data_IF_963442882557
#
_entry.id   IF_963442882557
#
_cell.length_a   1.000
_cell.length_b   1.000
_cell.length_c   1.000
_cell.angle_alpha   90.00
_cell.angle_beta   90.00
_cell.angle_gamma   90.00
#
_symmetry.space_group_name_H-M   'P 1'
#
loop_
_entity.id
_entity.type
_entity.pdbx_description
1 polymer ?
#
# COMPACT_ATOMS: atom_id res chain seq x y z
N UNK A 1 29.65 -23.94 3.77
CA UNK A 1 29.02 -23.02 2.92
C UNK A 1 28.64 -21.64 2.78
N UNK A 2 29.58 -20.59 2.61
CA UNK A 2 29.82 -19.02 3.02
C UNK A 2 28.14 -18.70 2.24
N UNK A 3 27.08 -18.30 3.28
CA UNK A 3 25.87 -17.83 2.86
C UNK A 3 26.04 -16.11 2.52
N UNK A 4 26.57 -15.91 1.31
CA UNK A 4 26.24 -14.62 0.72
C UNK A 4 24.90 -13.84 1.56
N UNK A 5 25.41 -12.75 2.65
CA UNK A 5 24.35 -12.05 2.97
C UNK A 5 23.56 -11.30 1.37
N UNK A 6 22.65 -10.94 1.48
CA UNK A 6 22.20 -10.56 0.08
C UNK A 6 22.39 -8.91 0.47
N UNK A 7 22.64 -8.40 -1.07
CA UNK A 7 23.20 -7.40 -1.42
C UNK A 7 22.41 -6.19 -1.15
N UNK A 8 21.20 -6.63 -0.52
CA UNK A 8 20.29 -5.28 0.03
C UNK A 8 20.57 -5.01 1.22
N UNK A 9 21.84 -5.32 2.30
CA UNK A 9 21.83 -5.05 3.74
C UNK A 9 22.62 -4.31 3.60
N UNK A 10 23.45 -3.35 2.80
CA UNK A 10 24.21 -2.40 2.15
C UNK A 10 23.50 -0.64 2.05
N UNK A 11 22.26 -1.13 1.86
CA UNK A 11 21.30 -0.30 0.38
C UNK A 11 20.94 0.46 1.83
N UNK A 12 20.78 2.06 2.01
CA UNK A 12 20.62 2.66 2.97
C UNK A 12 18.48 2.61 2.72
N UNK A 13 17.83 2.51 3.57
CA UNK A 13 16.01 1.99 3.47
C UNK A 13 15.91 3.32 2.69
N UNK A 14 16.15 4.91 2.67
CA UNK A 14 15.57 6.10 2.30
C UNK A 14 15.83 5.90 0.80
N UNK A 15 16.63 5.29 0.85
CA UNK A 15 16.60 5.52 -0.84
C UNK A 15 15.96 4.33 -1.77
N UNK A 16 15.26 3.10 -1.28
CA UNK A 16 14.28 2.51 -1.49
C UNK A 16 13.22 3.11 -1.66
N UNK A 17 12.88 4.29 -0.46
CA UNK A 17 11.53 4.93 -1.05
C UNK A 17 11.79 6.29 -1.75
N UNK A 18 13.04 6.66 -2.21
CA UNK A 18 13.29 7.90 -2.91
C UNK A 18 13.06 6.94 -4.28
N UNK A 19 13.63 5.98 -4.78
CA UNK A 19 13.40 5.18 -5.94
C UNK A 19 12.02 4.70 -5.98
N UNK A 20 11.01 4.29 -5.41
CA UNK A 20 9.81 3.88 -5.13
C UNK A 20 9.33 5.61 -5.65
N UNK A 21 9.29 6.31 -5.15
CA UNK A 21 8.69 7.65 -5.04
C UNK A 21 8.98 8.14 -6.56
N UNK A 22 10.08 7.61 -7.68
CA UNK A 22 10.56 8.26 -8.34
C UNK A 22 9.94 7.49 -9.86
N UNK A 23 9.54 6.34 -9.48
CA UNK A 23 9.26 4.93 -10.34
C UNK A 23 7.62 5.27 -10.24
N UNK A 24 7.32 5.54 -9.34
CA UNK A 24 5.81 6.07 -9.03
C UNK A 24 5.12 6.93 -9.74
N UNK A 25 5.74 7.55 -9.68
CA UNK A 25 5.39 8.82 -11.00
C UNK A 25 5.67 8.85 -12.45
N UNK A 26 6.96 8.29 -12.34
CA UNK A 26 7.64 8.25 -13.43
C UNK A 26 7.44 8.01 -14.55
N UNK A 27 6.16 6.42 -14.74
CA UNK A 27 5.72 5.30 -14.92
C UNK A 27 3.92 6.21 -15.28
N UNK A 28 3.44 6.83 -14.60
CA UNK A 28 2.23 7.99 -15.01
C UNK A 28 2.54 9.22 -15.92
N UNK A 29 3.68 9.40 -15.87
CA UNK A 29 4.44 10.57 -16.76
C UNK A 29 4.95 10.14 -18.06
N UNK A 30 5.33 8.45 -18.18
CA UNK A 30 4.97 7.85 -19.93
C UNK A 30 4.21 7.50 -20.28
N UNK A 31 3.16 7.12 -19.47
CA UNK A 31 1.81 7.31 -19.53
C UNK A 31 1.30 8.26 -20.34
N UNK A 32 1.03 9.26 -19.97
CA UNK A 32 0.74 10.56 -20.58
C UNK A 32 1.15 10.55 -22.00
N UNK A 33 2.47 10.48 -22.09
CA UNK A 33 2.83 10.56 -23.67
C UNK A 33 2.48 9.10 -24.48
N UNK A 34 2.17 8.01 -23.80
CA UNK A 34 1.59 6.79 -24.85
C UNK A 34 0.22 7.57 -24.99
N UNK A 35 -0.52 8.47 -24.21
CA UNK A 35 -1.80 8.67 -24.68
C UNK A 35 -2.11 9.24 -25.89
N UNK A 36 -1.04 9.74 -26.33
CA UNK A 36 -1.01 10.18 -28.22
C UNK A 36 -1.36 9.08 -28.92
N UNK A 37 -1.45 7.46 -28.38
CA UNK A 37 -1.55 6.37 -29.21
C UNK A 37 -2.53 5.46 -28.99
N UNK A 38 -2.51 5.49 -27.44
CA UNK A 38 -3.49 4.44 -26.65
C UNK A 38 -4.29 5.66 -26.04
N UNK A 39 -5.71 5.47 -26.08
CA UNK A 39 -6.74 5.98 -24.90
C UNK A 39 -6.06 5.94 -23.40
N UNK A 40 -6.67 6.86 -22.02
CA UNK A 40 -5.99 7.02 -21.03
C UNK A 40 -6.59 5.92 -20.51
N UNK A 41 -7.91 5.15 -20.65
CA UNK A 41 -8.23 3.67 -20.09
C UNK A 41 -7.70 2.62 -20.40
N UNK A 42 -7.25 2.44 -21.55
CA UNK A 42 -6.37 1.31 -22.13
C UNK A 42 -5.44 1.15 -21.49
N UNK A 43 -4.69 2.16 -21.23
CA UNK A 43 -3.39 2.42 -20.72
C UNK A 43 -3.22 2.34 -19.33
N UNK A 44 -4.29 2.73 -18.84
CA UNK A 44 -4.69 2.33 -17.20
C UNK A 44 -4.92 0.91 -17.41
N UNK A 45 -5.56 -0.23 -17.92
CA UNK A 45 -6.46 -1.41 -17.86
C UNK A 45 -4.76 -2.42 -18.34
N UNK A 46 -3.76 -2.04 -19.23
CA UNK A 46 -2.38 -2.65 -19.45
C UNK A 46 -1.73 -2.04 -18.35
N UNK A 47 -1.89 -1.14 -17.72
CA UNK A 47 -0.85 -1.08 -16.27
C UNK A 47 -1.09 -1.98 -15.23
N UNK A 48 -2.25 -2.06 -14.80
CA UNK A 48 -3.25 -3.29 -13.86
C UNK A 48 -2.95 -4.67 -14.26
N UNK A 49 -3.08 -5.29 -15.79
CA UNK A 49 -2.86 -6.07 -16.71
C UNK A 49 -1.50 -6.37 -16.20
N UNK A 50 -0.44 -5.84 -16.56
CA UNK A 50 0.89 -6.31 -16.70
C UNK A 50 1.45 -6.55 -15.16
N UNK A 51 0.77 -5.31 -14.10
CA UNK A 51 1.40 -5.57 -12.70
C UNK A 51 0.72 -7.07 -12.43
N UNK A 52 -0.79 -7.02 -12.73
CA UNK A 52 -1.44 -8.54 -12.45
C UNK A 52 -0.83 -9.96 -13.03
N UNK A 53 -0.37 -9.73 -14.09
CA UNK A 53 0.93 -11.02 -14.49
C UNK A 53 2.00 -10.92 -13.72
N UNK A 54 2.81 -10.08 -13.35
CA UNK A 54 3.77 -10.24 -12.88
C UNK A 54 3.55 -10.72 -11.77
N UNK A 55 2.46 -10.30 -10.53
CA UNK A 55 2.58 -10.30 -9.36
C UNK A 55 2.05 -12.11 -9.47
N UNK A 56 1.07 -12.08 -10.46
CA UNK A 56 0.65 -13.18 -10.67
C UNK A 56 1.59 -14.85 -10.70
N UNK A 57 2.58 -14.24 -11.68
CA UNK A 57 3.70 -15.38 -11.89
C UNK A 57 4.77 -15.56 -11.37
N UNK A 58 4.73 -14.74 -9.84
CA UNK A 58 6.07 -14.44 -9.23
C UNK A 58 5.36 -15.33 -7.72
N UNK A 59 3.88 -14.96 -7.95
CA UNK A 59 3.08 -15.02 -5.76
C UNK A 59 1.90 -15.91 -6.07
N UNK A 60 1.55 -16.43 -7.25
CA UNK A 60 0.44 -17.40 -7.10
C UNK A 60 -0.60 -17.14 -6.86
N UNK A 61 -0.84 -16.32 -6.92
CA UNK A 61 -2.18 -15.71 -5.82
C UNK A 61 -3.54 -16.38 -5.96
N UNK A 62 -3.75 -17.77 -6.86
CA UNK A 62 -4.76 -18.45 -7.12
C UNK A 62 -4.67 -19.13 -5.03
N UNK A 63 -3.87 -19.80 -5.10
CA UNK A 63 -2.86 -20.32 -3.53
C UNK A 63 -3.44 -19.17 -2.47
N UNK A 64 -3.07 -17.85 -2.50
CA UNK A 64 -3.85 -17.30 -0.85
C UNK A 64 -5.25 -17.21 -1.40
N UNK A 65 -6.25 -17.10 -2.59
CA UNK A 65 -7.49 -17.27 -2.84
C UNK A 65 -8.22 -18.60 -2.48
N UNK A 66 -7.53 -19.72 -2.38
CA UNK A 66 -8.07 -20.60 -2.74
C UNK A 66 -8.32 -21.53 -0.91
N UNK A 67 -7.38 -20.76 -0.08
CA UNK A 67 -6.95 -20.84 1.67
C UNK A 67 -7.59 -19.54 2.09
N UNK A 68 -8.27 -18.61 1.54
CA UNK A 68 -8.61 -17.51 2.30
C UNK A 68 -10.39 -17.61 2.26
N UNK A 69 -10.87 -17.48 4.02
CA UNK A 69 -12.01 -17.53 4.27
C UNK A 69 -13.05 -16.42 3.41
N UNK A 70 -14.58 -17.01 3.32
CA UNK A 70 -15.22 -16.08 2.70
C UNK A 70 -15.25 -14.65 3.33
N UNK A 71 -15.11 -13.95 3.72
CA UNK A 71 -14.83 -12.69 4.56
C UNK A 71 -13.79 -12.18 4.11
N UNK A 72 -13.04 -12.39 3.95
CA UNK A 72 -11.40 -12.24 3.29
C UNK A 72 -11.45 -12.20 1.70
N UNK A 73 -12.01 -12.98 1.45
CA UNK A 73 -12.51 -13.16 -0.42
C UNK A 73 -13.29 -11.80 -0.67
N UNK A 74 -13.87 -11.37 -0.13
CA UNK A 74 -14.92 -10.61 -0.07
C UNK A 74 -14.10 -9.20 -0.02
N UNK A 75 -13.14 -8.72 1.18
CA UNK A 75 -12.19 -7.81 1.16
C UNK A 75 -11.51 -7.74 -0.10
N UNK A 76 -10.98 -8.87 -0.39
CA UNK A 76 -9.92 -8.70 -1.66
C UNK A 76 -10.77 -8.45 -3.30
N UNK A 77 -12.13 -8.96 -2.96
CA UNK A 77 -12.85 -8.25 -4.46
C UNK A 77 -13.02 -7.03 -4.12
N UNK A 78 -13.36 -6.23 -2.76
CA UNK A 78 -13.49 -5.06 -2.56
C UNK A 78 -12.57 -3.99 -3.18
N UNK A 79 -11.13 -4.59 -2.39
CA UNK A 79 -9.89 -4.17 -3.00
C UNK A 79 -9.67 -3.66 -3.97
N UNK A 80 -9.72 -5.18 -5.09
CA UNK A 80 -9.36 -4.86 -6.41
C UNK A 80 -10.65 -4.50 -7.17
N UNK A 81 -11.46 -3.95 -6.80
CA UNK A 81 -12.65 -2.65 -7.41
C UNK A 81 -12.00 -1.60 -7.44
N UNK A 82 -12.12 -1.33 -6.18
CA UNK A 82 -11.27 0.07 -5.89
C UNK A 82 -10.12 0.23 -6.59
N UNK A 83 -9.30 -0.97 -6.57
CA UNK A 83 -8.05 -0.50 -7.42
C UNK A 83 -7.77 -0.08 -8.98
N UNK A 84 -8.98 -0.32 -9.50
CA UNK A 84 -9.56 -0.81 -10.64
C UNK A 84 -10.18 0.52 -11.07
N UNK A 85 -10.96 0.86 -10.31
CA UNK A 85 -11.78 2.37 -10.31
C UNK A 85 -10.76 3.58 -10.33
N UNK A 86 -10.18 3.56 -9.14
CA UNK A 86 -8.96 4.14 -8.64
C UNK A 86 -8.54 4.62 -9.90
N UNK A 87 -7.92 3.49 -10.30
CA UNK A 87 -6.56 3.71 -11.29
C UNK A 87 -7.16 4.39 -12.66
N UNK A 88 -8.51 4.01 -13.33
CA UNK A 88 -9.17 4.71 -14.56
C UNK A 88 -9.87 5.85 -13.91
N UNK A 89 -9.97 6.49 -12.84
CA UNK A 89 -10.51 7.97 -12.76
C UNK A 89 -8.89 8.74 -12.48
N UNK A 90 -7.84 8.23 -11.85
CA UNK A 90 -6.66 8.39 -11.95
C UNK A 90 -6.02 9.04 -13.26
N UNK A 91 -5.85 8.27 -14.25
CA UNK A 91 -5.47 8.35 -15.62
C UNK A 91 -6.71 9.16 -16.70
N UNK A 92 -7.75 9.39 -16.34
CA UNK A 92 -8.71 9.85 -16.89
C UNK A 92 -7.93 11.88 -16.26
N UNK A 93 -7.90 11.70 -15.03
CA UNK A 93 -7.58 12.81 -14.40
C UNK A 93 -5.89 13.34 -15.60
N UNK A 94 -4.93 12.37 -15.06
CA UNK A 94 -3.82 13.43 -15.72
C UNK A 94 -3.85 13.50 -17.21
N UNK A 95 -5.04 12.86 -18.04
CA UNK A 95 -5.23 12.99 -19.21
C UNK A 95 -5.70 14.58 -19.28
N UNK A 96 -6.00 15.22 -18.26
CA UNK A 96 -6.65 16.51 -17.95
C UNK A 96 -6.05 17.79 -17.50
N UNK A 97 -5.28 16.99 -16.42
CA UNK A 97 -4.91 17.92 -15.26
C UNK A 97 -2.67 17.56 -14.96
N UNK A 98 -2.13 18.25 -14.42
CA UNK A 98 -1.00 18.18 -14.47
C UNK A 98 -0.76 17.20 -13.38
N UNK A 99 -0.22 16.67 -13.72
CA UNK A 99 0.91 15.28 -12.37
C UNK A 99 0.17 15.98 -11.05
N UNK A 100 1.46 16.56 -10.70
CA UNK A 100 1.62 17.26 -9.16
C UNK A 100 0.32 17.56 -9.08
N UNK A 101 -0.63 17.90 -9.47
CA UNK A 101 -1.99 18.32 -8.94
C UNK A 101 -3.14 17.44 -8.86
N UNK A 102 -2.41 16.41 -9.82
CA UNK A 102 -3.46 15.22 -9.29
C UNK A 102 -2.96 13.95 -8.23
N UNK A 103 -1.68 14.67 -7.82
CA UNK A 103 -0.86 13.73 -6.93
C UNK A 103 -1.45 14.33 -5.33
N UNK A 104 -1.28 15.63 -5.33
CA UNK A 104 -1.58 16.45 -4.33
C UNK A 104 -3.00 16.14 -4.03
N UNK A 105 -4.15 16.16 -4.89
CA UNK A 105 -5.76 16.04 -4.53
C UNK A 105 -5.26 14.70 -4.35
N UNK A 106 -4.89 13.59 -4.39
CA UNK A 106 -5.21 12.33 -4.05
C UNK A 106 -4.82 11.93 -3.01
N UNK A 107 -3.87 12.74 -2.38
CA UNK A 107 -2.98 12.66 -1.02
C UNK A 107 -3.79 13.59 0.78
N UNK A 108 -4.72 14.64 -0.28
CA UNK A 108 -5.74 15.33 0.69
C UNK A 108 -6.67 14.40 1.24
N UNK A 109 -7.09 13.08 0.18
CA UNK A 109 -8.43 11.79 0.76
C UNK A 109 -7.74 11.30 2.28
N UNK A 110 -6.67 10.75 1.87
CA UNK A 110 -5.91 9.82 3.56
C UNK A 110 -6.15 11.05 4.53
N UNK A 111 -5.81 12.09 4.41
CA UNK A 111 -5.47 13.02 5.38
C UNK A 111 -6.95 13.69 6.40
N UNK A 112 -7.86 14.07 5.37
CA UNK A 112 -9.32 14.10 5.38
C UNK A 112 -9.90 13.08 6.26
N UNK A 113 -9.54 12.01 5.70
CA UNK A 113 -10.28 10.81 6.31
C UNK A 113 -9.28 10.70 7.92
N UNK A 114 -8.10 10.74 8.07
CA UNK A 114 -7.71 10.64 9.27
C UNK A 114 -8.23 11.38 10.45
N UNK A 115 -8.00 12.78 9.76
CA UNK A 115 -8.62 14.29 10.57
C UNK A 115 -10.06 13.92 11.16
N UNK A 116 -10.28 13.14 10.67
CA UNK A 116 -12.26 13.12 11.14
C UNK A 116 -12.37 12.69 12.60
N UNK A 117 -11.21 10.91 12.46
CA UNK A 117 -11.28 10.46 13.88
C UNK A 117 -10.41 11.04 14.78
N UNK A 118 -9.69 11.99 14.71
CA UNK A 118 -8.48 12.11 15.53
C UNK A 118 -8.85 13.94 16.35
N UNK A 119 -9.10 13.74 17.01
CA UNK A 119 -9.30 14.91 17.88
C UNK A 119 -8.30 16.05 18.69
N UNK A 120 -7.06 16.36 17.76
CA UNK A 120 -5.70 16.87 17.78
C UNK A 120 -5.69 18.42 17.43
N UNK A 121 -5.18 19.36 17.92
CA UNK A 121 -4.56 20.90 16.93
C UNK A 121 -4.14 20.47 16.23
N UNK A 122 -2.84 19.64 15.94
CA UNK A 122 -2.30 19.08 14.87
C UNK A 122 -2.90 18.50 13.84
N UNK A 123 -3.81 17.53 14.13
CA UNK A 123 -5.09 16.95 12.80
C UNK A 123 -5.97 18.17 12.57
N UNK A 124 -6.42 18.92 13.02
CA UNK A 124 -7.16 20.04 12.69
C UNK A 124 -6.24 21.24 12.30
N UNK A 125 -5.21 21.25 12.32
CA UNK A 125 -4.02 22.33 11.65
C UNK A 125 -3.92 21.51 10.01
N UNK A 126 -3.67 20.23 10.03
CA UNK A 126 -3.63 19.33 9.08
C UNK A 126 -4.89 19.36 8.26
N UNK A 127 -5.75 19.25 8.62
CA UNK A 127 -7.21 19.83 7.93
C UNK A 127 -7.47 20.51 7.30
N UNK A 128 -7.14 21.95 8.11
CA UNK A 128 -7.45 22.98 7.08
C UNK A 128 -6.17 23.20 6.32
N UNK A 129 -4.81 22.64 6.40
CA UNK A 129 -4.12 22.49 5.11
C UNK A 129 -4.16 21.95 4.19
N UNK A 130 -5.09 20.87 4.44
CA UNK A 130 -5.37 19.62 3.33
C UNK A 130 -6.56 20.32 2.87
N UNK A 131 -7.52 21.05 3.37
CA UNK A 131 -8.79 21.53 2.57
C UNK A 131 -8.52 23.05 1.94
N UNK A 132 -7.09 23.89 2.62
CA UNK A 132 -6.49 25.35 1.76
C UNK A 132 -5.88 24.90 0.53
N UNK A 133 -5.35 23.45 0.81
CA UNK A 133 -4.19 23.08 -0.57
C UNK A 133 -5.23 22.90 -1.72
N UNK A 134 -6.18 21.71 -1.49
CA UNK A 134 -7.45 21.53 -2.55
C UNK A 134 -8.44 22.44 -2.98
N UNK A 135 -8.84 23.93 -2.21
CA UNK A 135 -9.45 24.72 -2.92
C UNK A 135 -8.42 25.64 -3.66
N UNK A 136 -7.10 25.81 -3.33
CA UNK A 136 -6.06 26.49 -4.14
C UNK A 136 -5.95 25.90 -5.25
N UNK A 137 -5.92 24.50 -5.49
CA UNK A 137 -5.72 23.89 -6.71
C UNK A 137 -7.16 23.84 -7.32
N UNK A 138 -8.35 23.87 -7.11
CA UNK A 138 -9.82 23.65 -7.15
C UNK A 138 -9.87 24.92 -8.20
N UNK A 139 -9.53 26.03 -7.57
CA UNK A 139 -10.10 27.20 -8.49
C UNK A 139 -9.25 27.34 -9.92
N UNK A 140 -7.67 26.93 -9.81
CA UNK A 140 -6.72 27.08 -10.95
C UNK A 140 -7.49 25.88 -11.99
N UNK A 141 -7.83 24.47 -11.22
CA UNK A 141 -8.13 23.25 -12.10
C UNK A 141 -10.06 23.34 -12.72
N UNK A 142 -10.59 24.39 -12.02
CA UNK A 142 -12.04 24.47 -12.31
C UNK A 142 -12.01 25.38 -13.59
N UNK A 143 -11.60 26.57 -13.69
CA UNK A 143 -11.61 27.15 -14.62
C UNK A 143 -10.84 26.40 -15.99
N UNK A 144 -9.94 25.18 -16.03
CA UNK A 144 -8.99 24.71 -17.24
C UNK A 144 -9.98 23.51 -17.72
N UNK A 145 -10.46 22.71 -16.59
CA UNK A 145 -11.11 21.38 -16.91
C UNK A 145 -11.20 20.68 -15.73
N UNK A 146 -13.08 21.19 -15.35
CA UNK A 146 -14.09 20.32 -14.61
C UNK A 146 -14.03 19.01 -14.21
N UNK A 147 -13.69 18.42 -15.40
CA UNK A 147 -13.93 17.18 -15.83
C UNK A 147 -13.01 16.55 -14.83
N UNK A 148 -11.29 17.05 -15.33
CA UNK A 148 -10.29 16.47 -14.65
C UNK A 148 -10.19 16.53 -13.35
N UNK A 149 -10.81 17.95 -12.64
CA UNK A 149 -10.91 18.09 -11.27
C UNK A 149 -12.05 16.93 -10.35
N UNK A 150 -13.49 16.54 -11.39
CA UNK A 150 -13.63 15.45 -10.77
C UNK A 150 -13.47 14.02 -10.94
N UNK A 151 -12.41 13.89 -11.60
CA UNK A 151 -12.00 12.66 -11.69
C UNK A 151 -10.78 12.34 -10.61
N UNK A 152 -10.21 13.77 -10.82
CA UNK A 152 -9.14 14.11 -9.44
C UNK A 152 -9.69 13.21 -7.97
N UNK A 153 -11.01 14.27 -7.92
CA UNK A 153 -11.61 13.91 -6.23
C UNK A 153 -12.09 12.60 -6.41
N UNK A 154 -12.80 12.22 -7.72
CA UNK A 154 -12.92 10.64 -7.35
C UNK A 154 -12.13 9.67 -7.32
N UNK A 155 -10.90 9.96 -7.75
CA UNK A 155 -10.20 9.60 -7.52
C UNK A 155 -9.44 9.55 -5.60
N UNK A 156 -9.41 10.34 -5.60
CA UNK A 156 -8.94 10.97 -4.20
C UNK A 156 -10.04 10.11 -2.81
N UNK A 157 -11.38 9.89 -3.34
CA UNK A 157 -12.27 8.87 -2.71
C UNK A 157 -11.66 7.86 -2.82
N UNK A 158 -11.86 7.02 -3.89
CA UNK A 158 -11.33 5.83 -4.61
C UNK A 158 -9.76 5.33 -4.00
N UNK A 159 -9.01 6.34 -3.64
CA UNK A 159 -7.83 6.12 -2.86
C UNK A 159 -7.75 5.55 -1.64
N UNK A 160 -8.86 6.47 -0.97
CA UNK A 160 -8.88 6.50 0.57
C UNK A 160 -10.26 5.18 0.90
N UNK A 161 -10.49 4.89 -0.11
CA UNK A 161 -11.21 3.14 0.30
C UNK A 161 -10.23 2.18 -0.06
N UNK A 162 -9.47 2.41 -1.13
CA UNK A 162 -8.11 1.61 -1.59
C UNK A 162 -7.42 1.45 -0.03
N UNK A 163 -6.82 2.24 0.57
CA UNK A 163 -6.14 2.31 1.62
C UNK A 163 -6.86 1.36 2.95
N UNK A 164 -8.57 1.49 3.23
CA UNK A 164 -9.11 1.20 4.04
C UNK A 164 -9.10 -0.25 3.64
N UNK A 165 -9.16 -0.57 2.15
CA UNK A 165 -9.46 -2.19 2.34
C UNK A 165 -7.76 -3.01 2.42
N UNK A 166 -6.62 -2.23 2.21
CA UNK A 166 -5.48 -2.62 1.55
C UNK A 166 -5.32 -2.82 3.64
N UNK A 167 -5.55 -2.34 4.22
CA UNK A 167 -4.87 -2.10 5.69
C UNK A 167 -5.92 -3.38 6.59
N UNK A 168 -7.25 -3.21 6.21
CA UNK A 168 -7.99 -4.57 6.67
C UNK A 168 -7.08 -5.53 6.25
N UNK A 169 -6.94 -6.48 5.09
CA UNK A 169 -6.33 -7.05 4.09
C UNK A 169 -5.01 -7.61 5.19
N UNK A 170 -4.02 -6.35 5.20
CA UNK A 170 -2.92 -6.77 6.05
C UNK A 170 -2.99 -6.93 7.85
N UNK A 171 -4.13 -6.83 8.50
CA UNK A 171 -4.53 -7.59 9.57
C UNK A 171 -4.73 -9.41 9.60
N UNK A 172 -5.23 -9.65 8.25
CA UNK A 172 -5.27 -11.17 8.34
C UNK A 172 -3.64 -11.67 8.09
N UNK A 173 -2.90 -12.46 8.58
CA UNK A 173 -1.39 -12.73 8.61
C UNK A 173 -1.34 -14.15 7.47
N UNK A 174 -2.55 -14.43 7.20
CA UNK A 174 -2.48 -15.20 5.89
C UNK A 174 -2.81 -14.34 4.58
N UNK A 175 -3.16 -13.19 4.17
CA UNK A 175 -3.48 -12.54 3.31
C UNK A 175 -2.62 -10.82 2.93
N UNK A 176 -1.77 -10.91 4.29
CA UNK A 176 -1.03 -10.19 4.04
C UNK A 176 0.45 -9.92 2.73
N UNK A 177 0.48 -8.65 3.06
CA UNK A 177 1.90 -8.23 2.03
C UNK A 177 1.29 -8.27 0.32
N UNK A 178 2.25 -8.90 -0.25
CA UNK A 178 2.00 -8.64 -1.75
C UNK A 178 1.09 -9.68 -2.19
N UNK A 179 0.84 -11.01 -1.23
CA UNK A 179 0.03 -12.52 -1.82
C UNK A 179 -1.62 -11.67 -2.40
N UNK A 180 -1.67 -10.80 -0.98
CA UNK A 180 -2.91 -10.17 -1.26
C UNK A 180 -3.33 -8.95 -2.42
N UNK A 181 -2.41 -8.75 -2.41
CA UNK A 181 -2.26 -7.33 -3.33
C UNK A 181 -2.26 -8.05 -4.97
N UNK A 182 -1.13 -9.34 -4.88
CA UNK A 182 -1.61 -9.78 -6.63
C UNK A 182 -2.74 -10.28 -6.63
N UNK A 183 -3.67 -11.06 -5.43
CA UNK A 183 -5.27 -11.67 -6.34
C UNK A 183 -5.45 -10.27 -6.38
N UNK A 184 -5.50 -9.06 -5.86
CA UNK A 184 -6.99 -7.51 -5.90
C UNK A 184 -6.32 -7.25 -7.14
N UNK A 185 -4.84 -7.18 -7.91
CA UNK A 185 -4.43 -6.92 -8.39
C UNK A 185 -4.94 -7.79 -10.35
N UNK A 186 -4.95 -8.79 -10.42
CA UNK A 186 -5.69 -9.84 -10.78
C UNK A 186 -7.48 -9.78 -10.99
N UNK A 187 -8.53 -9.07 -9.81
CA UNK A 187 -9.40 -8.65 -10.12
C UNK A 187 -9.71 -7.76 -10.68
N UNK A 188 -9.00 -6.25 -10.11
CA UNK A 188 -8.58 -5.20 -10.96
C UNK A 188 -8.66 -5.58 -12.37
N UNK A 189 -7.81 -6.09 -13.08
CA UNK A 189 -7.57 -6.30 -14.24
C UNK A 189 -8.96 -6.50 -14.65
N UNK A 190 -9.17 -7.91 -14.62
CA UNK A 190 -10.91 -8.31 -14.83
C UNK A 190 -11.71 -7.40 -14.89
N UNK A 191 -12.02 -6.74 -13.31
CA UNK A 191 -13.04 -5.47 -13.46
C UNK A 191 -12.48 -4.33 -14.44
N UNK A 192 -11.86 -4.08 -14.56
CA UNK A 192 -11.05 -2.74 -16.12
C UNK A 192 -11.10 -3.50 -17.35
N UNK A 193 -11.37 -4.62 -17.29
CA UNK A 193 -11.25 -5.33 -18.75
C UNK A 193 -12.09 -4.71 -19.64
N UNK A 194 -14.12 -4.84 -19.34
CA UNK A 194 -14.87 -4.01 -20.24
C UNK A 194 -14.50 -2.57 -20.23
N UNK A 195 -14.08 -1.85 -19.57
CA UNK A 195 -13.73 -0.58 -19.60
C UNK A 195 -12.54 -0.11 -19.87
N UNK A 196 -11.44 -0.71 -20.63
CA UNK A 196 -9.98 -0.53 -21.29
C UNK A 196 -10.24 -1.62 -22.02
N UNK A 197 -10.34 -2.51 -22.57
CA UNK A 197 -9.97 -3.03 -23.61
C UNK A 197 -10.07 -3.10 -25.00
N UNK A 198 -10.63 -2.16 -25.58
CA UNK A 198 -11.28 -1.55 -26.43
C UNK A 198 -10.47 -0.74 -26.85
N UNK A 199 -10.22 0.70 -25.73
CA UNK A 199 -9.15 1.29 -25.72
C UNK A 199 -7.99 1.06 -25.98
N UNK A 200 -7.67 0.16 -25.34
CA UNK A 200 -5.99 -0.88 -25.60
C UNK A 200 -5.82 -1.32 -26.95
N UNK A 201 -7.26 -1.35 -27.33
CA UNK A 201 -6.83 -2.21 -28.89
C UNK A 201 -5.65 -2.12 -29.83
N UNK A 202 -5.34 -0.22 -29.79
CA UNK A 202 -3.90 0.08 -30.65
C UNK A 202 -2.74 -0.48 -30.15
N UNK A 203 -2.59 -0.53 -29.15
CA UNK A 203 -1.51 -1.30 -28.38
C UNK A 203 -1.21 -2.45 -29.20
N UNK A 204 -2.34 -3.54 -29.26
CA UNK A 204 -1.74 -4.51 -29.23
C UNK A 204 -1.45 -4.85 -30.98
N UNK A 205 -1.53 -3.88 -32.00
CA UNK A 205 -1.02 -3.30 -33.27
C UNK A 205 0.08 -2.82 -33.42
N UNK A 206 0.40 -2.26 -32.56
CA UNK A 206 1.47 -1.58 -32.82
C UNK A 206 2.43 -2.28 -31.22
N UNK A 207 3.85 -2.76 -31.53
CA UNK A 207 4.53 -3.10 -30.78
C UNK A 207 5.34 -2.43 -29.46
N UNK A 208 5.47 -1.21 -30.26
CA UNK A 208 5.89 0.20 -29.35
C UNK A 208 5.23 0.52 -28.54
N UNK A 209 4.02 0.88 -29.15
CA UNK A 209 2.98 1.25 -27.93
C UNK A 209 2.74 -0.21 -26.82
N UNK A 210 2.72 -1.32 -27.18
CA UNK A 210 2.63 -2.24 -26.40
C UNK A 210 3.27 -2.57 -25.11
N UNK A 211 4.86 -2.29 -26.25
CA UNK A 211 6.41 -2.33 -25.44
C UNK A 211 6.00 -1.30 -23.89
N UNK A 212 6.08 0.09 -24.67
CA UNK A 212 5.95 1.15 -23.96
C UNK A 212 4.55 1.08 -22.51
N UNK A 213 3.64 0.16 -23.29
CA UNK A 213 2.61 0.25 -21.99
C UNK A 213 3.15 -1.41 -20.59
N UNK A 214 3.27 -1.88 -21.48
CA UNK A 214 4.12 -3.14 -20.33
C UNK A 214 5.48 -1.99 -19.26
N UNK A 215 6.15 -1.38 -19.89
CA UNK A 215 6.85 -0.31 -19.10
C UNK A 215 6.79 0.43 -18.40
N UNK A 216 5.47 0.92 -19.06
CA UNK A 216 4.55 1.65 -17.88
C UNK A 216 3.88 0.94 -16.64
N UNK A 217 3.40 -0.52 -17.17
CA UNK A 217 2.94 -1.05 -15.92
C UNK A 217 3.95 -1.71 -14.84
N UNK A 218 5.44 -1.83 -15.07
CA UNK A 218 6.63 -2.44 -14.67
C UNK A 218 6.56 -1.59 -13.97
N UNK A 219 7.16 -0.21 -14.34
CA UNK A 219 7.46 1.13 -14.08
C UNK A 219 6.72 1.94 -12.75
N UNK A 220 5.13 1.70 -12.74
CA UNK A 220 4.19 2.58 -12.08
C UNK A 220 3.78 1.50 -11.17
N UNK A 221 3.83 -0.09 -11.23
CA UNK A 221 3.09 -0.89 -9.92
C UNK A 221 4.10 -1.82 -9.89
N UNK A 222 5.11 -2.21 -10.32
CA UNK A 222 5.87 -3.43 -10.03
C UNK A 222 6.84 -3.36 -9.06
N UNK A 223 7.91 -2.23 -9.94
CA UNK A 223 9.05 -1.47 -8.89
C UNK A 223 8.75 -1.20 -7.91
N UNK A 224 7.72 0.04 -7.99
CA UNK A 224 7.33 0.91 -6.34
C UNK A 224 6.94 0.20 -5.68
N UNK A 225 6.14 -1.10 -5.79
CA UNK A 225 5.54 -1.54 -4.86
C UNK A 225 6.64 -2.67 -4.06
N UNK A 226 7.84 -2.81 -4.98
CA UNK A 226 8.80 -3.96 -4.13
C UNK A 226 9.35 -3.18 -3.47
N UNK A 227 9.70 -2.05 -4.39
CA UNK A 227 10.86 -1.10 -3.51
C UNK A 227 10.08 -0.31 -1.77
N UNK A 228 8.86 -0.22 -1.64
CA UNK A 228 7.49 0.41 -0.61
C UNK A 228 7.73 -0.77 0.47
N UNK A 229 7.78 -2.24 -0.48
CA UNK A 229 7.97 -3.21 0.77
C UNK A 229 9.16 -2.96 1.46
N UNK A 230 10.21 -3.06 0.35
CA UNK A 230 11.53 -2.98 1.14
C UNK A 230 12.17 -1.60 2.13
N UNK A 231 11.45 -0.54 1.80
CA UNK A 231 11.62 0.60 2.92
C UNK A 231 10.26 0.34 3.62
N UNK A 232 9.45 0.35 4.01
CA UNK A 232 8.41 -0.24 5.20
C UNK A 232 9.02 -0.98 6.16
N UNK A 233 9.70 -2.16 5.90
CA UNK A 233 10.55 -3.08 6.59
C UNK A 233 11.37 -2.50 7.30
N UNK A 234 12.09 -2.09 6.64
CA UNK A 234 13.26 -0.98 8.03
C UNK A 234 13.77 0.33 7.94
N UNK A 235 12.08 1.29 7.72
CA UNK A 235 12.25 2.46 8.10
C UNK A 235 10.89 2.79 9.27
N UNK A 236 11.74 3.17 10.28
CA UNK A 236 10.64 3.71 11.42
C UNK A 236 9.10 4.29 10.53
N UNK A 237 7.88 4.18 11.29
CA UNK A 237 6.44 4.50 10.82
C UNK A 237 6.55 6.07 10.71
N UNK A 238 7.14 6.93 11.63
CA UNK A 238 7.40 8.26 11.69
C UNK A 238 8.56 8.95 9.92
N UNK A 239 9.41 8.51 10.19
CA UNK A 239 10.21 8.78 8.90
C UNK A 239 9.79 8.54 7.59
N UNK A 240 8.93 6.76 7.38
CA UNK A 240 8.15 6.54 5.97
C UNK A 240 6.85 7.39 6.01
N UNK A 241 6.08 8.05 7.26
CA UNK A 241 4.95 8.68 6.89
C UNK A 241 5.32 10.18 6.43
N UNK A 242 6.84 10.94 6.75
CA UNK A 242 7.44 11.74 6.42
C UNK A 242 7.61 12.01 5.57
N UNK A 243 8.62 11.00 4.31
CA UNK A 243 8.74 10.63 3.52
C UNK A 243 7.44 10.51 2.30
N UNK A 244 6.59 9.79 3.13
CA UNK A 244 4.83 9.99 1.74
C UNK A 244 4.98 11.51 1.68
N UNK A 245 4.61 12.21 2.69
CA UNK A 245 4.69 14.08 2.48
C UNK A 245 5.18 14.26 1.43
N UNK A 246 6.42 13.67 0.39
CA UNK A 246 7.18 14.17 -0.41
C UNK A 246 6.64 13.83 -2.23
N UNK A 247 5.58 12.94 -1.95
CA UNK A 247 5.55 12.06 -2.95
C UNK A 247 4.70 13.47 -4.26
N UNK A 248 3.19 13.90 -3.46
CA UNK A 248 3.24 15.32 -4.27
C UNK A 248 3.90 16.04 -5.08
N UNK A 249 5.19 16.24 -4.35
CA UNK A 249 6.58 17.33 -4.45
C UNK A 249 7.01 16.42 -5.72
N UNK A 250 7.18 14.93 -5.91
CA UNK A 250 8.21 14.67 -6.56
C UNK A 250 7.14 14.12 -7.96
N UNK A 251 5.84 14.07 -7.68
CA UNK A 251 4.61 14.36 -9.19
C UNK A 251 5.02 15.12 -9.21
N UNK A 252 5.11 16.59 -8.47
CA UNK A 252 5.26 17.78 -9.75
C UNK A 252 6.45 18.14 -10.52
N UNK A 253 7.63 17.43 -9.85
CA UNK A 253 8.94 17.76 -10.32
C UNK A 253 8.91 16.83 -11.63
N UNK A 254 8.63 15.62 -11.65
CA UNK A 254 8.87 14.41 -13.03
C UNK A 254 7.92 15.42 -13.97
N UNK A 255 6.54 15.64 -13.68
CA UNK A 255 5.70 16.40 -14.66
C UNK A 255 6.39 17.54 -14.97
N UNK A 256 7.37 18.26 -14.59
CA UNK A 256 7.90 19.33 -14.79
C UNK A 256 9.33 19.20 -15.94
N UNK A 257 10.14 17.77 -15.75
CA UNK A 257 10.77 17.08 -16.00
C UNK A 257 10.50 16.48 -17.41
N UNK A 258 9.50 15.65 -17.15
CA UNK A 258 9.27 14.42 -18.85
C UNK A 258 7.87 15.19 -19.09
N UNK A 259 7.03 16.02 -18.56
CA UNK A 259 5.77 16.50 -19.18
C UNK A 259 6.17 17.70 -19.74
N UNK A 260 6.80 18.47 -19.14
CA UNK A 260 7.14 20.00 -19.19
C UNK A 260 6.03 20.90 -19.02
N UNK A 261 5.65 19.90 -18.01
CA UNK A 261 4.22 20.90 -16.61
C UNK A 261 4.89 22.19 -16.01
N UNK A 262 4.75 23.47 -16.40
CA UNK A 262 5.15 24.59 -15.32
C UNK A 262 4.05 24.95 -14.90
N UNK A 263 4.18 24.33 -13.30
CA UNK A 263 2.86 24.62 -12.59
C UNK A 263 2.57 26.25 -12.41
N UNK A 264 1.51 26.48 -12.04
CA UNK A 264 1.16 28.07 -11.77
C UNK A 264 1.50 28.48 -10.37
N UNK A 265 1.63 29.83 -9.85
CA UNK A 265 2.09 29.85 -8.38
C UNK A 265 0.72 29.40 -7.67
N UNK A 266 -0.47 29.44 -8.18
CA UNK A 266 -1.56 28.79 -7.18
C UNK A 266 -1.35 27.26 -7.06
N UNK A 267 -1.44 26.77 -7.81
CA UNK A 267 -0.66 24.95 -8.04
C UNK A 267 0.10 24.53 -7.16
N UNK A 268 1.49 25.44 -6.95
CA UNK A 268 2.54 25.54 -5.95
C UNK A 268 2.23 25.69 -4.67
N UNK A 269 1.33 26.85 -4.52
CA UNK A 269 0.52 27.07 -3.24
C UNK A 269 0.04 25.76 -2.69
N UNK A 270 -0.92 25.29 -3.44
CA UNK A 270 -1.86 23.89 -3.04
C UNK A 270 -1.38 22.75 -2.70
N UNK A 271 -0.18 22.33 -3.86
CA UNK A 271 0.89 21.32 -3.55
C UNK A 271 1.89 21.27 -1.87
N UNK A 272 2.55 22.83 -2.00
CA UNK A 272 3.48 23.02 -0.50
C UNK A 272 1.96 22.58 0.69
N UNK A 273 0.61 23.39 0.42
CA UNK A 273 0.31 22.85 1.53
C UNK A 273 -0.70 21.43 2.21
N UNK A 274 -0.73 20.89 1.09
CA UNK A 274 -1.11 19.15 0.59
C UNK A 274 0.33 18.72 1.40
N UNK A 275 1.69 18.95 1.30
CA UNK A 275 3.03 18.38 1.49
C UNK A 275 2.57 18.57 3.31
N UNK A 276 2.28 19.56 3.33
CA UNK A 276 2.49 20.55 5.15
C UNK A 276 1.07 19.34 6.00
N UNK A 277 0.05 19.57 5.38
CA UNK A 277 -0.97 19.04 5.78
C UNK A 277 -0.54 17.52 5.76
N UNK A 278 -0.02 16.88 5.35
CA UNK A 278 0.19 15.36 5.47
C UNK A 278 1.69 15.15 6.61
N UNK A 279 3.03 16.85 6.26
CA UNK A 279 3.78 16.00 7.66
C UNK A 279 3.43 16.41 9.15
N UNK A 280 2.09 17.08 8.92
CA UNK A 280 1.53 18.03 10.11
C UNK A 280 1.09 16.94 10.72
N UNK A 281 0.18 15.82 10.20
CA UNK A 281 -0.62 14.88 10.33
C UNK A 281 0.04 13.76 11.14
N UNK A 282 -0.65 13.54 12.34
CA UNK A 282 -0.60 12.44 13.15
C UNK A 282 -1.24 10.72 13.20
N UNK A 283 -0.67 10.15 13.36
CA UNK A 283 -1.31 8.59 13.33
C UNK A 283 -1.73 8.67 14.74
N UNK A 284 -3.03 7.99 15.20
CA UNK A 284 -2.73 7.71 16.79
C UNK A 284 -1.91 6.18 16.54
N UNK A 285 -1.01 6.39 17.71
CA UNK A 285 0.33 5.15 17.66
C UNK A 285 -1.13 4.10 18.64
N UNK A 286 -0.80 2.76 17.84
CA UNK A 286 -1.79 1.66 18.52
C UNK A 286 -1.51 1.40 20.41
N UNK A 287 -2.09 1.94 21.17
CA UNK A 287 -1.82 1.29 22.23
C UNK A 287 -0.77 0.50 22.85
N UNK A 288 0.30 0.94 23.31
CA UNK A 288 1.66 0.35 23.86
C UNK A 288 0.71 -1.12 24.59
N UNK A 289 0.56 -2.12 23.89
CA UNK A 289 0.55 -3.51 24.37
C UNK A 289 1.82 -3.90 25.01
N UNK A 290 2.74 -2.99 25.85
CA UNK A 290 4.23 -3.72 25.69
C UNK A 290 4.69 -3.64 27.73
N UNK A 291 3.38 -3.78 28.11
CA UNK A 291 3.93 -3.33 29.94
C UNK A 291 3.69 -4.56 30.42
N UNK A 292 2.75 -5.41 30.01
CA UNK A 292 1.96 -6.29 30.98
C UNK A 292 2.70 -7.51 30.21
N UNK A 293 3.18 -7.78 29.34
CA UNK A 293 4.42 -9.35 29.38
C UNK A 293 5.63 -8.95 29.97
N UNK A 294 6.14 -7.86 30.45
CA UNK A 294 7.68 -8.00 30.99
C UNK A 294 7.68 -8.18 32.57
N UNK A 295 6.19 -8.21 33.17
CA UNK A 295 6.11 -8.50 34.72
C UNK A 295 5.32 -10.18 35.05
N UNK A 296 4.94 -10.43 33.58
CA UNK A 296 4.44 -12.34 33.86
C UNK A 296 5.81 -13.10 33.68
N UNK A 297 7.14 -12.41 32.84
CA UNK A 297 7.68 -13.39 32.78
C UNK A 297 9.45 -13.21 34.19
N UNK A 298 9.06 -12.41 35.41
CA UNK A 298 10.00 -12.57 35.99
C UNK A 298 9.68 -13.81 36.58
N UNK A 299 10.46 -14.69 37.27
CA UNK A 299 10.22 -16.56 37.94
C UNK A 299 10.59 -15.55 39.37
N UNK A 300 9.25 -16.15 40.26
CA UNK A 300 8.99 -15.82 41.19
C UNK A 300 10.21 -16.65 41.99
N UNK A 301 11.13 -15.90 42.63
CA UNK A 301 11.80 -16.19 43.42
C UNK A 301 11.64 -16.55 44.80
N UNK A 302 11.26 -17.88 45.31
CA UNK A 302 11.23 -18.26 46.41
C UNK A 302 11.79 -17.41 47.39
N UNK A 303 11.53 -17.81 48.45
CA UNK A 303 12.37 -17.20 49.33
C UNK A 303 12.61 -18.73 50.09
N UNK A 304 13.98 -18.90 49.73
CA UNK A 304 14.89 -19.92 50.78
C UNK A 304 13.96 -20.11 52.07
N UNK A 305 13.68 -21.48 52.01
CA UNK A 305 13.60 -22.21 53.03
C UNK A 305 14.35 -22.58 54.24
N UNK A 306 15.09 -22.00 55.41
CA UNK A 306 16.18 -22.32 55.81
C UNK A 306 15.37 -23.32 56.63
N UNK A 307 16.25 -24.62 57.15
CA UNK A 307 16.19 -25.94 57.53
C UNK A 307 15.41 -26.38 58.72
N UNK A 308 14.75 -26.92 58.92
CA UNK A 308 14.41 -27.72 60.25
C UNK A 308 14.57 -29.41 60.01
N UNK A 309 14.83 -29.62 60.62
CA UNK A 309 15.62 -31.38 61.26
C UNK A 309 14.65 -32.66 60.66
N UNK A 310 15.14 -33.63 59.77
CA UNK A 310 14.25 -34.76 59.54
C UNK A 310 13.99 -35.16 60.98
N UNK A 311 12.79 -35.96 60.69
CA UNK A 311 12.90 -37.10 61.79
C UNK A 311 13.11 -38.80 60.78
N UNK A 312 13.68 -39.62 61.30
CA UNK A 312 13.95 -40.56 61.10
C UNK A 312 12.98 -41.53 61.31
N UNK A 313 12.45 -42.46 59.86
CA UNK A 313 11.57 -43.39 59.37
C UNK A 313 11.28 -43.67 58.32
N UNK A 314 12.02 -44.71 57.73
CA UNK A 314 11.50 -45.61 56.59
C UNK A 314 10.66 -46.46 56.37
N UNK A 315 9.99 -46.69 55.46
CA UNK A 315 9.66 -47.54 54.75
C UNK A 315 9.73 -47.53 53.06
N UNK A 316 10.00 -48.52 52.82
CA UNK A 316 10.54 -49.10 51.10
C UNK A 316 9.38 -49.31 50.57
N UNK A 317 8.85 -48.58 49.69
CA UNK A 317 8.66 -49.44 48.15
C UNK A 317 8.30 -49.24 46.93
N UNK A 318 8.32 -51.04 46.73
CA UNK A 318 8.95 -51.06 45.47
C UNK A 318 8.64 -50.69 44.47
N UNK A 319 9.21 -50.76 43.34
CA UNK A 319 9.07 -50.13 41.89
C UNK A 319 7.88 -50.52 41.10
N UNK A 320 6.76 -50.57 40.93
CA UNK A 320 5.68 -50.87 39.75
C UNK A 320 6.34 -49.75 38.66
N UNK A 321 6.38 -50.84 37.43
CA UNK A 321 6.78 -49.87 36.17
C UNK A 321 5.66 -49.40 35.65
N UNK A 322 5.51 -48.47 34.40
CA UNK A 322 4.61 -48.07 33.41
C UNK A 322 3.52 -48.77 32.54
N UNK A 323 2.73 -48.35 32.48
CA UNK A 323 1.60 -49.25 31.89
C UNK A 323 1.67 -49.07 30.61
N UNK A 324 1.92 -50.07 29.65
CA UNK A 324 1.79 -50.09 28.20
C UNK A 324 0.43 -49.16 27.72
N UNK A 325 0.61 -48.72 27.26
CA UNK A 325 -1.09 -48.04 26.31
C UNK A 325 -0.86 -48.51 24.27
N UNK A 326 -1.42 -49.24 24.08
CA UNK A 326 -1.43 -49.41 22.60
C UNK A 326 -2.87 -48.58 22.10
N UNK A 327 -2.64 -47.73 20.63
CA UNK A 327 -3.84 -47.53 20.44
C UNK A 327 -4.07 -48.39 19.32
N UNK A 328 -5.83 -48.53 19.51
CA UNK A 328 -7.28 -48.85 18.40
C UNK A 328 -7.23 -48.46 17.72
N UNK A 329 -7.33 -48.79 16.22
CA UNK A 329 -7.23 -48.22 15.20
C UNK A 329 -8.89 -47.66 14.81
N UNK A 330 -9.64 -46.49 14.71
CA UNK A 330 -11.24 -46.19 14.76
C UNK A 330 -11.54 -46.52 13.00
N UNK A 331 -12.28 -47.46 12.97
CA UNK A 331 -12.58 -47.75 11.57
C UNK A 331 -13.55 -46.39 10.99
N UNK A 332 -13.20 -46.51 9.63
CA UNK A 332 -14.13 -45.46 8.98
C UNK A 332 -15.45 -46.35 8.61
N UNK A 333 -16.42 -44.93 8.84
CA UNK A 333 -17.54 -44.92 7.66
C UNK A 333 -18.01 -43.26 7.80
#
# INVERSE_FOLDING_TARGET
>A
MTSKAPLTHHVRPELFFVGSAIFHYLGPAFAVLLFAHVEPLGVAWLRILTAGVVFALWRRPWRTWASAPHPERRTIVVWGILLALMNASFYLAIDRLPLGTVAAIEFAGPILLAAVGVRSLRNLAALIFAAGGVAALAEVTLSGSPAGFAFAVVNMVLFSGYIIAAHRVSRHQRLAGIDGLAAAMLIAAAVALPIGVLDAAPAFTDPTSLGAAIGVGLTSSVIPYVFDQLAMRRLARATYALMVALLPATATVIGVLILTQIPAPTEILGVVLIIVAVAVHQDRAPPAVTAARDHASRPRQHPAYRGSPRPSGAPTYERGGPPSWTPTPARVL
#
